data_IF_266117933293
#
_entry.id   IF_266117933293
#
_cell.length_a   1.000
_cell.length_b   1.000
_cell.length_c   1.000
_cell.angle_alpha   90.00
_cell.angle_beta   90.00
_cell.angle_gamma   90.00
#
_symmetry.space_group_name_H-M   'P 1'
#
loop_
_entity.id
_entity.type
_entity.pdbx_description
1 polymer ?
#
# COMPACT_ATOMS: atom_id res chain seq x y z
N UNK A 1 0.53 21.17 -2.47
CA UNK A 1 -0.10 20.40 -2.44
C UNK A 1 -0.89 19.82 -4.05
N UNK A 2 -0.22 19.78 -5.12
CA UNK A 2 -0.43 18.79 -6.24
C UNK A 2 0.56 17.71 -5.99
N UNK A 3 1.50 17.81 -5.13
CA UNK A 3 2.67 16.47 -5.37
C UNK A 3 2.09 14.77 -4.09
N UNK A 4 1.10 15.37 -3.39
CA UNK A 4 0.46 14.35 -2.20
C UNK A 4 -0.94 13.62 -3.38
N UNK A 5 -1.14 14.61 -4.30
CA UNK A 5 -2.55 13.37 -4.97
C UNK A 5 -2.33 12.54 -5.75
N UNK A 6 -0.98 11.93 -5.99
CA UNK A 6 -1.23 10.50 -6.03
C UNK A 6 -1.03 9.42 -5.18
N UNK A 7 0.07 9.64 -4.32
CA UNK A 7 -0.34 8.98 -2.79
C UNK A 7 -1.93 8.45 -2.53
N UNK A 8 -2.59 9.78 -2.17
CA UNK A 8 -3.71 9.89 -1.45
C UNK A 8 -4.61 9.45 -2.41
N UNK A 9 -4.03 9.36 -3.80
CA UNK A 9 -5.32 7.77 -5.18
C UNK A 9 -4.69 6.37 -4.65
N UNK A 10 -3.50 6.37 -4.35
CA UNK A 10 -2.88 4.85 -4.07
C UNK A 10 -4.07 4.89 -2.76
N UNK A 11 -3.40 5.18 -1.73
CA UNK A 11 -4.26 5.24 -0.86
C UNK A 11 -5.59 4.87 -0.69
N UNK A 12 -6.64 5.64 -1.47
CA UNK A 12 -8.22 5.11 -1.94
C UNK A 12 -8.27 4.21 -2.51
N UNK A 13 -7.33 3.64 -3.59
CA UNK A 13 -7.97 2.47 -4.06
C UNK A 13 -7.31 1.88 -3.62
N UNK A 14 -5.86 1.54 -2.96
CA UNK A 14 -5.87 0.57 -1.93
C UNK A 14 -6.90 -0.20 -0.83
N UNK A 15 -7.64 0.89 -0.09
CA UNK A 15 -9.05 1.03 0.92
C UNK A 15 -9.91 0.28 -0.17
N UNK A 16 -10.53 0.61 -0.75
CA UNK A 16 -11.12 0.60 -1.81
C UNK A 16 -10.91 -1.45 -2.35
N UNK A 17 -9.81 -2.02 -2.67
CA UNK A 17 -9.84 -2.80 -2.86
C UNK A 17 -9.91 -3.77 -1.47
N UNK A 18 -9.51 -3.82 -0.63
CA UNK A 18 -9.45 -4.33 0.87
C UNK A 18 -10.84 -4.52 1.00
N UNK A 19 -11.92 -3.55 0.88
CA UNK A 19 -13.41 -3.66 1.24
C UNK A 19 -14.14 -4.29 -0.30
N UNK A 20 -13.45 -4.16 -1.13
CA UNK A 20 -13.70 -5.44 -1.99
C UNK A 20 -13.90 -6.44 -1.88
N UNK A 21 -12.80 -6.94 -1.42
CA UNK A 21 -12.02 -8.39 -1.26
C UNK A 21 -12.85 -8.75 -0.03
N UNK A 22 -13.09 -7.98 0.98
CA UNK A 22 -13.80 -8.44 2.61
C UNK A 22 -15.11 -8.58 2.20
N UNK A 23 -16.07 -7.80 1.07
CA UNK A 23 -17.26 -7.99 0.35
C UNK A 23 -17.28 -9.56 -0.09
N UNK A 24 -16.56 -9.61 -0.96
CA UNK A 24 -16.77 -10.96 -1.78
C UNK A 24 -16.30 -12.05 -0.43
N UNK A 25 -15.16 -11.87 0.28
CA UNK A 25 -14.76 -12.50 1.34
C UNK A 25 -15.93 -13.08 2.03
N UNK A 26 -16.83 -12.10 2.53
CA UNK A 26 -18.13 -12.51 3.07
C UNK A 26 -19.27 -13.01 2.37
N UNK A 27 -19.21 -12.70 1.29
CA UNK A 27 -20.78 -13.68 0.35
C UNK A 27 -19.97 -14.75 -0.39
N UNK A 28 -18.81 -15.16 0.67
CA UNK A 28 -17.90 -16.58 0.11
C UNK A 28 -18.00 -17.87 0.51
N UNK A 29 -18.45 -18.92 0.69
CA UNK A 29 -18.84 -19.82 1.42
C UNK A 29 -17.13 -20.66 1.46
N UNK A 30 -16.47 -21.48 2.63
CA UNK A 30 -15.49 -22.39 2.28
C UNK A 30 -13.80 -21.30 2.06
N UNK A 31 -13.65 -22.42 1.29
CA UNK A 31 -11.66 -22.11 1.13
C UNK A 31 -11.56 -20.57 0.41
N UNK A 32 -12.66 -20.13 -0.96
CA UNK A 32 -12.51 -18.87 -1.32
C UNK A 32 -12.39 -17.65 -0.32
N UNK A 33 -13.12 -17.94 0.85
CA UNK A 33 -12.99 -16.83 1.77
C UNK A 33 -11.39 -16.40 2.36
N UNK A 34 -10.88 -18.15 2.39
CA UNK A 34 -9.75 -17.97 2.73
C UNK A 34 -8.24 -17.41 1.81
N UNK A 35 -8.60 -17.34 0.21
CA UNK A 35 -7.94 -16.63 -0.44
C UNK A 35 -8.10 -15.20 -0.56
N UNK A 36 -9.48 -14.82 0.19
CA UNK A 36 -9.62 -13.17 0.28
C UNK A 36 -9.05 -12.83 1.14
N UNK A 37 -8.99 -13.44 1.89
CA UNK A 37 -8.44 -12.57 3.29
C UNK A 37 -7.12 -12.69 2.97
N UNK A 38 -6.20 -14.07 2.53
CA UNK A 38 -5.02 -13.58 2.04
C UNK A 38 -4.43 -12.22 1.04
N UNK A 39 -5.10 -12.31 0.14
CA UNK A 39 -5.23 -10.86 -0.89
C UNK A 39 -5.70 -9.38 0.19
N UNK A 40 -6.30 -9.56 0.64
CA UNK A 40 -6.41 -8.51 1.48
C UNK A 40 -5.12 -8.54 2.38
N UNK A 41 -4.84 -9.33 2.97
CA UNK A 41 -3.33 -9.29 3.70
C UNK A 41 -1.78 -9.06 3.25
N UNK A 42 -1.80 -9.28 1.61
CA UNK A 42 -1.17 -8.99 0.96
C UNK A 42 -1.25 -7.43 0.28
N UNK A 43 -2.47 -7.20 -0.06
CA UNK A 43 -2.80 -5.52 -0.01
C UNK A 43 -2.72 -4.78 0.95
N UNK A 44 -2.57 -5.12 2.22
CA UNK A 44 -2.53 -4.21 3.42
C UNK A 44 -1.58 -4.19 3.53
N UNK A 45 -0.57 -5.31 3.46
CA UNK A 45 1.08 -5.36 3.45
C UNK A 45 1.69 -4.42 2.45
N UNK A 46 1.39 -4.29 1.10
CA UNK A 46 1.87 -3.28 0.18
C UNK A 46 1.26 -1.53 0.73
N UNK A 47 0.40 -1.65 1.31
CA UNK A 47 -0.05 -0.17 1.43
C UNK A 47 0.53 -0.13 2.91
N UNK A 48 0.53 -0.61 3.55
CA UNK A 48 1.29 -0.14 5.06
C UNK A 48 2.23 -0.29 4.88
N UNK A 49 3.43 -0.82 3.94
CA UNK A 49 4.72 0.06 3.60
C UNK A 49 4.47 1.48 2.59
N UNK A 50 3.75 1.78 1.92
CA UNK A 50 3.22 2.65 0.98
C UNK A 50 3.41 3.81 2.16
N UNK A 51 2.39 3.62 3.28
CA UNK A 51 2.23 4.23 4.43
C UNK A 51 3.56 5.01 5.25
N UNK A 52 4.23 4.05 5.48
CA UNK A 52 5.33 3.62 6.25
C UNK A 52 6.36 4.58 5.32
N UNK A 53 6.90 4.52 4.06
CA UNK A 53 7.16 5.47 3.36
C UNK A 53 7.15 6.97 3.17
N UNK A 54 5.82 6.93 3.09
CA UNK A 54 5.59 8.31 3.22
C UNK A 54 5.40 8.96 4.45
N UNK A 55 5.34 8.33 5.43
CA UNK A 55 5.67 8.69 7.23
C UNK A 55 6.99 8.91 7.48
N UNK A 56 7.94 8.24 6.92
CA UNK A 56 9.01 8.73 6.82
C UNK A 56 9.57 9.72 6.27
N UNK A 57 8.83 9.74 4.83
CA UNK A 57 9.52 11.43 4.60
C UNK A 57 8.71 12.71 4.39
N UNK A 58 7.80 12.10 5.75
CA UNK A 58 7.13 13.33 6.49
C UNK A 58 7.97 13.61 7.82
N UNK A 59 8.68 12.59 8.14
CA UNK A 59 9.00 12.76 9.07
C UNK A 59 10.54 13.27 9.21
N UNK A 60 11.81 12.43 8.44
CA UNK A 60 12.74 12.77 7.90
C UNK A 60 12.72 14.62 7.09
N UNK A 61 12.86 15.67 7.51
CA UNK A 61 12.73 16.85 6.73
C UNK A 61 13.25 16.50 5.40
N UNK A 62 12.88 17.65 4.35
CA UNK A 62 12.82 17.75 3.06
C UNK A 62 15.01 17.78 2.82
N UNK A 63 15.54 16.47 2.46
CA UNK A 63 17.00 16.92 2.70
C UNK A 63 17.10 15.06 2.24
N UNK A 64 17.43 14.78 1.29
CA UNK A 64 18.14 13.62 0.67
C UNK A 64 17.22 12.09 0.23
N UNK A 65 17.06 11.75 -0.62
CA UNK A 65 16.99 10.56 -1.25
C UNK A 65 15.69 10.02 -1.78
N UNK A 66 15.67 11.10 -3.07
CA UNK A 66 15.80 10.21 -4.37
C UNK A 66 16.99 10.12 -5.02
N UNK A 67 17.57 9.16 -4.50
CA UNK A 67 19.05 8.83 -5.12
C UNK A 67 18.14 7.29 -5.57
N UNK A 68 17.70 7.92 -6.92
CA UNK A 68 17.73 6.06 -7.49
C UNK A 68 19.35 6.14 -7.97
N UNK A 69 20.17 5.86 -6.91
CA UNK A 69 21.53 5.10 -6.95
C UNK A 69 21.16 3.80 -6.39
N UNK A 70 21.14 2.80 -7.36
CA UNK A 70 21.40 1.37 -7.16
C UNK A 70 22.45 0.98 -5.96
N UNK A 71 22.35 0.09 -5.10
CA UNK A 71 23.57 0.03 -3.83
C UNK A 71 24.55 -0.82 -4.85
N UNK A 72 25.44 -0.47 -5.59
CA UNK A 72 26.61 -1.18 -6.30
C UNK A 72 27.00 -0.90 -7.38
N UNK A 73 28.58 0.22 -7.68
CA UNK A 73 29.24 -0.07 -8.48
C UNK A 73 30.96 -0.68 -7.78
N UNK A 74 31.36 -1.45 -8.40
CA UNK A 74 32.85 -1.60 -8.04
C UNK A 74 33.08 -2.55 -7.52
#
# INVERSE_FOLDING_TARGET
MRKYLPDVIILVVGLGVMVLLLYLGALSEGWVALVCFLAVAVVYHGWYQHLLRLARRSWGGDEDEFDDQPPFPG
#
